data_IF_210059067490
#
_entry.id   IF_210059067490
#
_cell.length_a   1.000
_cell.length_b   1.000
_cell.length_c   1.000
_cell.angle_alpha   90.00
_cell.angle_beta   90.00
_cell.angle_gamma   90.00
#
_symmetry.space_group_name_H-M   'P 1'
#
loop_
_entity.id
_entity.type
_entity.pdbx_description
1 polymer ?
#
# COMPACT_ATOMS: atom_id res chain seq x y z
N UNK A 1 -16.48 19.04 33.93
CA UNK A 1 -16.82 17.71 34.35
C UNK A 1 -16.92 17.02 32.88
N UNK A 2 -16.16 16.23 32.67
CA UNK A 2 -15.62 15.30 31.79
C UNK A 2 -15.31 15.87 30.47
N UNK A 3 -14.30 16.30 29.93
CA UNK A 3 -13.13 15.80 28.66
C UNK A 3 -14.40 15.37 27.47
N UNK A 4 -14.65 15.75 26.73
CA UNK A 4 -15.22 15.15 25.05
C UNK A 4 -13.49 14.79 24.45
N UNK A 5 -13.43 13.21 25.17
CA UNK A 5 -12.16 12.95 24.79
C UNK A 5 -12.86 12.56 23.42
N UNK A 6 -11.98 13.03 22.14
CA UNK A 6 -11.87 12.38 20.86
C UNK A 6 -12.08 11.06 20.63
N UNK A 7 -12.65 10.34 20.35
CA UNK A 7 -12.94 9.35 20.37
C UNK A 7 -12.30 9.04 18.79
N UNK A 8 -10.59 8.78 18.85
CA UNK A 8 -9.78 8.30 18.10
C UNK A 8 -9.81 6.96 17.41
N UNK A 9 -11.02 6.75 17.52
CA UNK A 9 -11.25 5.03 16.96
C UNK A 9 -11.71 5.21 15.52
N UNK A 10 -10.90 4.06 15.52
CA UNK A 10 -10.67 4.19 13.72
C UNK A 10 -12.03 3.76 12.85
N UNK A 11 -12.82 4.31 11.86
CA UNK A 11 -14.14 2.77 11.56
C UNK A 11 -13.83 2.99 10.01
N UNK A 12 -14.54 1.85 9.70
CA UNK A 12 -14.45 0.98 8.49
C UNK A 12 -15.27 1.89 7.60
N UNK A 13 -14.29 1.91 6.21
CA UNK A 13 -14.96 2.60 4.99
C UNK A 13 -16.46 2.11 4.53
N UNK A 14 -16.65 0.88 4.97
CA UNK A 14 -17.30 -0.15 4.18
C UNK A 14 -18.92 0.19 5.15
N UNK A 15 -18.63 -0.62 6.37
CA UNK A 15 -19.68 -0.43 7.28
C UNK A 15 -20.28 0.64 8.20
N UNK A 16 -18.96 1.08 8.32
CA UNK A 16 -19.26 2.75 9.13
C UNK A 16 -18.59 2.35 10.42
N UNK A 17 -19.05 0.87 11.25
CA UNK A 17 -18.35 0.48 12.73
C UNK A 17 -16.96 0.65 12.95
N UNK A 18 -16.82 1.17 14.28
CA UNK A 18 -15.69 1.27 14.83
C UNK A 18 -15.10 0.14 14.49
N UNK A 19 -13.57 0.22 14.38
CA UNK A 19 -12.48 -0.87 14.40
C UNK A 19 -11.61 -1.04 15.64
N UNK A 20 -11.86 -2.27 16.25
CA UNK A 20 -10.40 -2.41 17.49
C UNK A 20 -9.60 -1.96 16.94
N UNK A 21 -9.10 -1.35 18.28
CA UNK A 21 -7.44 -1.11 17.57
C UNK A 21 -6.50 -1.82 17.33
N UNK A 22 -6.74 -3.25 17.66
CA UNK A 22 -5.64 -4.52 17.49
C UNK A 22 -5.89 -4.71 15.56
N UNK A 23 -7.30 -4.29 15.65
CA UNK A 23 -7.94 -4.71 13.72
C UNK A 23 -7.86 -4.09 12.81
N UNK A 24 -7.77 -2.69 13.16
CA UNK A 24 -7.71 -1.61 11.89
C UNK A 24 -6.59 -2.16 11.41
N UNK A 25 -6.43 -1.89 9.56
CA UNK A 25 -5.99 -2.33 8.53
C UNK A 25 -6.19 -1.57 7.67
N UNK A 26 -5.24 -0.34 7.29
CA UNK A 26 -5.14 0.09 6.12
C UNK A 26 -5.07 -0.47 4.70
N UNK A 27 -6.06 -0.28 4.00
CA UNK A 27 -5.66 -1.54 2.12
C UNK A 27 -5.82 -0.43 1.38
N UNK A 28 -5.17 -0.94 -0.01
CA UNK A 28 -5.49 -0.58 -1.28
C UNK A 28 -6.42 -0.95 -2.02
N UNK A 29 -7.48 -0.02 -2.13
CA UNK A 29 -8.68 -1.12 -3.27
C UNK A 29 -9.21 -0.05 -4.25
N UNK A 30 -8.77 -0.13 -5.23
CA UNK A 30 -9.43 0.81 -6.25
C UNK A 30 -9.00 1.86 -6.51
N UNK A 31 -7.30 2.27 -6.30
CA UNK A 31 -7.12 3.64 -6.49
C UNK A 31 -6.81 4.24 -5.03
N UNK A 32 -7.61 3.47 -4.56
CA UNK A 32 -8.31 4.37 -2.78
C UNK A 32 -7.51 3.60 -1.81
N UNK A 33 -6.44 4.38 -0.44
CA UNK A 33 -6.78 3.31 0.63
C UNK A 33 -7.83 3.20 1.29
N UNK A 34 -8.32 2.54 2.24
CA UNK A 34 -9.48 2.11 3.20
C UNK A 34 -8.90 1.57 3.98
N UNK A 35 -9.16 2.12 5.38
CA UNK A 35 -9.64 1.19 6.72
C UNK A 35 -10.76 0.58 6.77
N UNK A 36 -10.33 -0.74 7.15
CA UNK A 36 -11.60 -2.10 6.84
C UNK A 36 -11.85 -2.79 7.90
N UNK A 37 -12.96 -3.31 8.71
CA UNK A 37 -12.87 -4.21 9.34
C UNK A 37 -12.66 -5.31 8.82
N UNK A 38 -12.35 -6.76 9.96
CA UNK A 38 -11.74 -7.53 9.43
C UNK A 38 -13.00 -8.59 8.78
N UNK A 39 -14.38 -8.24 8.55
CA UNK A 39 -15.46 -8.78 7.81
C UNK A 39 -15.43 -8.51 6.65
N UNK A 40 -15.96 -7.25 6.22
CA UNK A 40 -15.46 -6.34 5.22
C UNK A 40 -13.99 -6.31 4.39
N UNK A 41 -13.26 -6.81 5.29
CA UNK A 41 -11.92 -7.17 4.56
C UNK A 41 -12.03 -8.16 3.81
N UNK A 42 -12.50 -9.45 4.63
CA UNK A 42 -13.04 -10.88 4.23
C UNK A 42 -13.46 -10.69 2.68
N UNK A 43 -14.60 -10.41 2.60
CA UNK A 43 -15.53 -10.00 1.56
C UNK A 43 -14.87 -8.87 0.56
N UNK A 44 -14.09 -7.72 0.72
CA UNK A 44 -13.89 -7.38 -0.11
C UNK A 44 -12.21 -8.28 -0.89
N UNK A 45 -11.50 -8.73 0.09
CA UNK A 45 -10.30 -9.80 -0.76
C UNK A 45 -10.87 -10.82 -1.63
N UNK A 46 -12.27 -11.26 -1.48
CA UNK A 46 -12.64 -12.44 -2.41
C UNK A 46 -13.28 -11.39 -3.53
N UNK A 47 -13.74 -10.47 -3.73
CA UNK A 47 -14.72 -9.43 -5.13
C UNK A 47 -13.31 -8.40 -5.49
N UNK A 48 -12.56 -8.00 -4.78
CA UNK A 48 -11.62 -7.18 -5.51
C UNK A 48 -10.16 -7.35 -5.03
N UNK A 49 -9.15 -7.37 -5.60
CA UNK A 49 -7.65 -7.55 -5.67
C UNK A 49 -7.31 -6.25 -4.27
N UNK A 50 -6.78 -6.96 -3.22
CA UNK A 50 -6.60 -5.86 -1.99
C UNK A 50 -5.05 -6.07 -1.87
N UNK A 51 -4.31 -4.97 -2.14
CA UNK A 51 -2.89 -4.81 -1.86
C UNK A 51 -2.55 -4.53 -0.67
N UNK A 52 -2.06 -4.41 0.44
CA UNK A 52 -1.42 -4.58 1.44
C UNK A 52 -0.46 -3.16 1.69
N UNK A 53 -0.40 -2.28 2.62
CA UNK A 53 0.76 -1.56 2.73
C UNK A 53 1.86 -2.18 2.57
N UNK A 54 2.34 -2.96 3.41
CA UNK A 54 3.35 -3.83 3.45
C UNK A 54 4.13 -4.20 2.04
N UNK A 55 2.70 -4.98 0.98
CA UNK A 55 3.31 -4.98 -0.40
C UNK A 55 3.68 -4.03 -1.07
N UNK A 56 2.72 -2.60 -1.21
CA UNK A 56 3.57 -1.16 -1.52
C UNK A 56 4.50 -1.05 -0.91
N UNK A 57 5.08 -1.58 -0.06
CA UNK A 57 6.68 -1.46 0.28
C UNK A 57 7.54 -2.07 -0.08
N UNK A 58 7.14 -3.47 -0.10
CA UNK A 58 8.27 -4.51 -0.77
C UNK A 58 8.02 -4.46 -2.31
N UNK A 59 7.23 -3.59 -3.43
CA UNK A 59 6.58 -3.65 -4.50
C UNK A 59 7.94 -2.22 -4.82
N UNK A 60 8.17 -1.14 -3.99
CA UNK A 60 8.45 0.25 -4.48
C UNK A 60 10.07 -0.05 -3.80
N UNK A 61 10.58 -1.36 -2.99
CA UNK A 61 11.56 -2.13 -2.74
C UNK A 61 12.32 -2.63 -4.02
N UNK A 62 11.62 -3.27 -4.31
CA UNK A 62 11.39 -3.81 -5.57
C UNK A 62 12.31 -3.05 -7.05
N UNK A 63 11.29 -2.27 -6.88
CA UNK A 63 11.36 -0.99 -8.18
C UNK A 63 12.81 -0.43 -7.86
N UNK A 64 12.88 0.30 -6.98
CA UNK A 64 14.16 0.70 -6.40
C UNK A 64 15.36 0.06 -6.89
N UNK A 65 15.04 -1.10 -6.39
CA UNK A 65 16.59 -2.24 -6.37
C UNK A 65 16.76 -2.19 -8.04
N UNK A 66 15.69 -2.53 -8.55
CA UNK A 66 15.31 -2.69 -10.31
C UNK A 66 16.17 -1.72 -11.09
N UNK A 67 16.09 0.05 -10.29
CA UNK A 67 16.46 1.09 -10.84
C UNK A 67 17.74 1.17 -10.84
N UNK A 68 18.43 0.68 -10.16
CA UNK A 68 19.71 0.81 -9.77
C UNK A 68 20.26 1.28 -8.94
N UNK A 69 21.33 0.64 -7.72
CA UNK A 69 21.54 1.31 -6.74
C UNK A 69 22.06 2.37 -6.89
N UNK A 70 23.10 2.68 -7.97
CA UNK A 70 23.82 4.05 -7.82
C UNK A 70 22.48 5.10 -8.28
N UNK A 71 21.68 5.03 -8.79
CA UNK A 71 20.43 6.25 -8.85
C UNK A 71 19.68 6.36 -7.74
N UNK A 72 19.53 5.74 -6.45
CA UNK A 72 18.46 5.75 -5.48
C UNK A 72 18.16 6.99 -5.28
N UNK A 73 19.57 8.33 -5.63
CA UNK A 73 19.02 9.40 -5.00
C UNK A 73 18.18 10.09 -6.09
N UNK A 74 17.77 9.67 -7.11
CA UNK A 74 16.68 10.01 -8.43
C UNK A 74 15.76 9.39 -8.18
N UNK A 75 15.63 8.52 -7.47
CA UNK A 75 14.34 7.03 -7.68
C UNK A 75 13.45 8.39 -6.83
N UNK A 76 12.00 8.87 -7.98
CA UNK A 76 10.69 9.23 -7.36
C UNK A 76 9.68 8.64 -8.10
N UNK A 77 8.48 8.67 -7.61
CA UNK A 77 7.10 7.73 -7.95
C UNK A 77 7.16 8.07 -9.28
N UNK A 78 7.16 9.64 -10.36
CA UNK A 78 7.54 10.01 -11.17
C UNK A 78 8.50 9.15 -12.20
N UNK A 79 9.55 8.46 -11.86
CA UNK A 79 11.08 7.94 -12.72
C UNK A 79 10.28 6.63 -12.32
N UNK A 80 9.67 6.19 -11.56
CA UNK A 80 9.43 4.61 -10.76
C UNK A 80 8.54 4.47 -12.15
N UNK A 81 7.39 5.21 -11.82
CA UNK A 81 6.34 5.09 -13.33
C UNK A 81 6.40 5.11 -14.48
N UNK A 82 7.67 5.82 -15.04
CA UNK A 82 8.11 6.05 -16.23
C UNK A 82 8.72 4.31 -16.43
N UNK A 83 9.70 4.39 -15.50
CA UNK A 83 10.32 3.09 -15.60
C UNK A 83 9.68 1.60 -15.83
N UNK A 84 8.57 1.47 -14.95
CA UNK A 84 7.48 0.36 -15.14
C UNK A 84 7.19 0.73 -16.56
N UNK A 85 6.08 1.77 -17.03
CA UNK A 85 6.25 1.72 -18.43
C UNK A 85 6.92 1.04 -19.49
N UNK A 86 8.22 1.78 -19.80
CA UNK A 86 9.29 1.52 -20.58
C UNK A 86 9.79 -0.18 -20.44
N UNK A 87 9.64 -0.83 -19.33
CA UNK A 87 10.64 -1.71 -19.09
C UNK A 87 9.36 -3.19 -19.10
N UNK A 88 8.31 -2.70 -19.26
CA UNK A 88 6.66 -3.33 -18.89
C UNK A 88 7.08 -4.36 -18.01
N UNK A 89 7.70 -4.07 -16.33
CA UNK A 89 7.57 -4.81 -14.89
C UNK A 89 6.25 -5.97 -14.69
N UNK A 90 6.45 -6.49 -14.00
CA UNK A 90 5.85 -7.61 -13.42
C UNK A 90 6.23 -7.72 -12.34
N UNK A 91 5.48 -7.84 -10.96
CA UNK A 91 5.93 -8.44 -9.73
C UNK A 91 6.14 -9.15 -8.93
N UNK A 92 6.36 -10.15 -8.67
CA UNK A 92 5.93 -10.63 -7.63
C UNK A 92 5.98 -10.70 -5.98
N UNK A 93 5.37 -10.40 -5.35
CA UNK A 93 5.39 -9.84 -3.63
C UNK A 93 4.65 -10.46 -2.56
N UNK A 94 5.53 -11.04 -1.60
CA UNK A 94 4.73 -12.68 -0.31
C UNK A 94 3.88 -11.49 0.60
N UNK A 95 2.79 -12.09 0.69
CA UNK A 95 2.11 -11.05 1.75
C UNK A 95 2.67 -11.60 2.91
N UNK A 96 2.17 -10.58 3.68
CA UNK A 96 2.84 -10.70 5.21
C UNK A 96 1.64 -10.47 6.12
N UNK A 97 2.04 -11.24 7.38
CA UNK A 97 1.04 -11.43 8.94
C UNK A 97 1.63 -11.85 9.47
N UNK A 98 0.83 -12.11 10.50
CA UNK A 98 1.27 -12.37 11.90
C UNK A 98 1.78 -11.63 12.64
N UNK A 99 2.56 -11.35 13.82
CA UNK A 99 3.23 -10.15 14.70
C UNK A 99 3.23 -8.57 13.86
N UNK A 100 2.30 -8.07 14.18
CA UNK A 100 2.78 -7.11 13.28
C UNK A 100 2.60 -6.55 11.79
N UNK A 101 2.00 -8.05 11.50
CA UNK A 101 2.09 -8.01 9.97
C UNK A 101 3.60 -8.17 9.35
N UNK A 102 4.86 -8.87 10.27
CA UNK A 102 5.95 -9.12 9.54
C UNK A 102 6.17 -9.74 9.10
N UNK A 103 5.64 -11.36 9.29
CA UNK A 103 5.93 -12.62 8.92
C UNK A 103 5.22 -13.29 7.61
N UNK A 104 6.07 -13.96 7.01
CA UNK A 104 6.17 -14.58 5.85
C UNK A 104 4.99 -15.08 5.91
N UNK A 105 4.14 -15.11 5.02
CA UNK A 105 3.07 -16.52 4.41
C UNK A 105 2.81 -17.28 3.71
N UNK A 106 4.17 -17.72 3.18
CA UNK A 106 3.96 -18.12 1.25
C UNK A 106 3.07 -17.87 0.90
N UNK A 107 2.52 -16.89 1.15
CA UNK A 107 0.95 -16.31 -0.17
C UNK A 107 1.68 -15.08 -0.95
N UNK A 108 1.84 -15.72 -2.29
CA UNK A 108 1.91 -14.17 -3.19
C UNK A 108 0.72 -13.78 -3.99
N UNK A 109 1.42 -12.21 -4.62
CA UNK A 109 0.54 -11.60 -5.26
C UNK A 109 1.68 -11.31 -6.36
N UNK A 110 0.33 -11.50 -7.09
CA UNK A 110 1.34 -10.89 -8.71
C UNK A 110 0.86 -9.53 -8.80
N UNK A 111 1.66 -8.90 -8.94
CA UNK A 111 1.03 -7.34 -9.90
C UNK A 111 1.45 -6.88 -11.38
N UNK A 112 0.51 -6.98 -12.17
CA UNK A 112 0.86 -6.29 -13.45
C UNK A 112 1.57 -4.88 -13.43
N UNK A 113 2.14 -4.87 -14.61
CA UNK A 113 2.31 -3.26 -15.39
C UNK A 113 1.35 -2.35 -15.15
N UNK A 114 -0.03 -2.41 -15.15
CA UNK A 114 -1.12 -1.37 -15.19
C UNK A 114 -1.38 -1.42 -13.77
N UNK A 115 -1.76 -2.45 -12.86
CA UNK A 115 -1.79 -2.39 -11.42
C UNK A 115 -0.18 -1.72 -10.56
N UNK A 116 1.06 -1.62 -11.22
CA UNK A 116 1.88 -1.53 -10.65
C UNK A 116 1.54 0.42 -11.00
N UNK A 117 1.56 1.12 -11.90
CA UNK A 117 1.12 1.84 -12.56
C UNK A 117 0.13 2.64 -11.73
N UNK A 118 -0.87 2.03 -11.38
CA UNK A 118 -2.10 2.54 -10.81
C UNK A 118 -1.65 2.79 -9.01
N UNK A 119 -1.12 2.07 -8.50
CA UNK A 119 -0.48 2.18 -7.54
C UNK A 119 0.15 3.41 -7.22
N UNK A 120 1.20 3.43 -8.39
CA UNK A 120 2.08 4.18 -8.19
C UNK A 120 1.54 6.02 -8.47
N UNK A 121 0.74 6.13 -9.34
CA UNK A 121 0.01 7.35 -9.83
C UNK A 121 -0.95 7.81 -8.45
N UNK A 122 -1.86 6.61 -7.92
CA UNK A 122 -2.43 6.86 -6.72
C UNK A 122 -1.23 7.82 -5.24
N UNK A 123 -0.22 7.35 -4.72
CA UNK A 123 1.31 7.18 -4.10
C UNK A 123 1.34 8.72 -4.52
N UNK A 124 1.38 8.87 -5.76
CA UNK A 124 1.84 10.37 -6.10
C UNK A 124 0.80 11.48 -5.47
N UNK A 125 -0.16 11.63 -6.03
CA UNK A 125 -1.35 12.16 -5.69
C UNK A 125 -1.33 12.03 -4.14
N UNK A 126 -1.49 11.38 -3.30
CA UNK A 126 -1.55 11.04 -1.78
C UNK A 126 -0.11 12.23 -1.34
N UNK A 127 1.15 11.48 -1.82
CA UNK A 127 2.56 12.14 -0.84
C UNK A 127 2.76 13.83 -1.42
N UNK A 128 2.02 13.88 -2.62
CA UNK A 128 2.30 15.49 -3.24
C UNK A 128 3.43 15.34 -3.83
N UNK A 129 3.83 15.78 -5.36
CA UNK A 129 5.39 15.90 -6.21
C UNK A 129 6.25 16.17 -5.34
N UNK A 130 6.36 17.11 -4.24
CA UNK A 130 7.39 17.59 -3.29
C UNK A 130 7.37 17.05 -1.97
N UNK A 131 7.11 15.72 -1.57
CA UNK A 131 7.30 15.58 -0.46
C UNK A 131 7.99 13.92 -0.57
N UNK A 132 8.94 13.78 -1.24
CA UNK A 132 9.22 12.76 -2.15
C UNK A 132 10.92 13.00 -1.21
N UNK A 133 11.16 12.60 -0.01
CA UNK A 133 12.78 13.15 0.42
C UNK A 133 13.70 12.22 -0.29
N UNK A 134 14.72 13.06 -0.97
CA UNK A 134 16.04 12.46 -1.22
C UNK A 134 16.88 12.42 0.26
N UNK A 135 16.26 11.14 0.72
CA UNK A 135 17.63 10.84 1.97
C UNK A 135 18.72 11.19 2.03
N UNK A 136 19.43 12.42 2.55
CA UNK A 136 19.98 13.13 2.90
C UNK A 136 21.04 11.94 3.77
#
# INVERSE_FOLDING_TARGET
MNDLLFDNSDWCDICGDVIPSTDVKSMHIEGCEKTLCKSCRGEVELKLKVVETLVIKDMLTALTKGYGRDKVREFNLVKAERYVQEHGITLEIEKRGGKFNQEKLGVFVSLSTNEIIAILQYLQKKIGNHLWINAV
#
